data_IF_759311961990
#
_entry.id   IF_759311961990
#
_cell.length_a   1.000
_cell.length_b   1.000
_cell.length_c   1.000
_cell.angle_alpha   90.00
_cell.angle_beta   90.00
_cell.angle_gamma   90.00
#
_symmetry.space_group_name_H-M   'P 1'
#
loop_
_entity.id
_entity.type
_entity.pdbx_description
1 polymer ?
#
# COMPACT_ATOMS: atom_id res chain seq x y z
N UNK A 1 -62.94 -10.36 10.44
CA UNK A 1 -63.38 -9.86 11.52
C UNK A 1 -61.36 -9.31 11.56
N UNK A 2 -60.86 -7.78 11.36
CA UNK A 2 -61.55 -6.98 10.42
C UNK A 2 -60.62 -5.94 9.85
N UNK A 3 -60.97 -5.73 8.78
CA UNK A 3 -60.44 -4.15 8.13
C UNK A 3 -60.40 -2.90 9.02
N UNK A 4 -59.22 -2.57 9.19
CA UNK A 4 -59.45 -0.77 10.03
C UNK A 4 -57.84 -0.79 10.04
N UNK A 5 -56.54 0.27 8.93
CA UNK A 5 -56.86 1.67 8.98
C UNK A 5 -55.89 2.02 7.86
N UNK A 6 -56.61 1.50 6.68
CA UNK A 6 -56.11 2.75 5.30
C UNK A 6 -57.36 3.18 5.18
N UNK A 7 -57.89 4.55 5.55
CA UNK A 7 -58.10 5.91 4.93
C UNK A 7 -58.21 6.69 6.32
N UNK A 8 -57.52 7.28 6.09
CA UNK A 8 -57.01 9.25 6.74
C UNK A 8 -56.07 9.95 6.02
N UNK A 9 -55.99 9.98 4.53
CA UNK A 9 -56.47 11.40 3.36
C UNK A 9 -55.91 12.60 3.84
N UNK A 10 -55.31 12.45 2.26
CA UNK A 10 -54.54 13.69 2.52
C UNK A 10 -55.74 15.16 2.25
N UNK A 11 -55.26 16.09 2.00
CA UNK A 11 -55.83 17.02 2.24
C UNK A 11 -55.29 17.80 3.91
N UNK A 12 -54.94 19.45 3.32
CA UNK A 12 -54.63 20.34 3.07
C UNK A 12 -54.02 21.21 2.49
N UNK A 13 -52.85 21.34 1.58
CA UNK A 13 -52.77 22.30 0.87
C UNK A 13 -53.79 23.81 1.27
N UNK A 14 -53.13 24.91 0.88
CA UNK A 14 -53.80 26.41 0.94
C UNK A 14 -54.35 27.08 1.39
N UNK A 15 -54.05 27.66 2.74
CA UNK A 15 -54.57 29.27 2.86
C UNK A 15 -53.20 29.68 2.98
N UNK A 16 -53.29 30.89 1.81
CA UNK A 16 -52.25 31.96 1.79
C UNK A 16 -52.69 33.20 2.18
N UNK A 17 -51.89 34.19 2.98
CA UNK A 17 -51.76 36.07 2.62
C UNK A 17 -52.41 36.75 3.64
N UNK A 18 -51.62 37.92 4.32
CA UNK A 18 -51.56 38.74 4.75
C UNK A 18 -50.89 39.60 5.20
N UNK A 19 -49.89 40.09 4.54
CA UNK A 19 -49.61 41.83 4.51
C UNK A 19 -49.13 42.38 6.12
N UNK A 20 -48.01 42.83 5.86
CA UNK A 20 -46.68 43.74 4.81
C UNK A 20 -46.08 44.62 5.91
N UNK A 21 -44.64 44.75 5.36
CA UNK A 21 -43.84 46.26 4.92
C UNK A 21 -43.65 47.28 6.27
N UNK A 22 -42.41 47.30 6.25
CA UNK A 22 -41.62 48.68 7.42
C UNK A 22 -40.20 48.30 6.78
N UNK A 23 -39.80 48.94 5.99
CA UNK A 23 -37.97 49.73 5.78
C UNK A 23 -37.88 50.77 5.86
N UNK A 24 -37.31 51.58 6.45
CA UNK A 24 -36.31 52.05 6.45
C UNK A 24 -35.00 52.44 6.84
N UNK A 25 -34.23 52.22 6.11
CA UNK A 25 -33.20 52.95 6.09
C UNK A 25 -31.32 52.19 6.82
N UNK A 26 -30.34 52.23 5.20
CA UNK A 26 -29.24 52.08 4.87
C UNK A 26 -27.89 52.67 6.18
N UNK A 27 -27.09 51.52 5.81
CA UNK A 27 -25.47 51.77 6.44
C UNK A 27 -25.16 50.80 4.88
N UNK A 28 -24.70 51.39 3.97
CA UNK A 28 -23.30 50.78 3.16
C UNK A 28 -21.77 50.50 3.86
N UNK A 29 -21.61 49.33 3.62
CA UNK A 29 -20.44 49.06 3.78
C UNK A 29 -19.98 47.86 2.72
N UNK A 30 -19.36 47.97 1.43
CA UNK A 30 -19.06 47.37 0.82
C UNK A 30 -18.34 45.90 1.19
N UNK A 31 -18.61 44.97 1.19
CA UNK A 31 -17.76 43.58 1.65
C UNK A 31 -18.34 42.70 0.10
N UNK A 32 -17.12 42.62 -0.59
CA UNK A 32 -17.03 41.90 -1.84
C UNK A 32 -17.39 40.09 -1.19
N UNK A 33 -18.49 39.67 -1.86
CA UNK A 33 -18.93 38.23 -1.13
C UNK A 33 -18.39 37.41 -1.92
N UNK A 34 -17.42 36.82 -0.89
CA UNK A 34 -16.40 35.59 -1.31
C UNK A 34 -17.57 34.51 -0.96
N UNK A 35 -18.54 34.32 -2.47
CA UNK A 35 -18.82 32.78 -2.28
C UNK A 35 -18.48 31.43 -1.82
N UNK A 36 -18.84 30.82 -0.85
CA UNK A 36 -18.02 29.61 -0.29
C UNK A 36 -17.82 28.61 -1.88
N UNK A 37 -16.50 28.98 -1.49
CA UNK A 37 -15.82 27.43 -2.29
C UNK A 37 -15.54 26.23 -0.77
N UNK A 38 -16.65 25.27 -1.32
CA UNK A 38 -16.35 24.42 0.16
C UNK A 38 -14.52 23.80 -0.31
N UNK A 39 -13.87 23.12 0.27
CA UNK A 39 -12.55 22.68 -0.18
C UNK A 39 -12.82 21.57 -1.58
N UNK A 40 -12.34 22.08 -2.61
CA UNK A 40 -12.08 21.46 -3.56
C UNK A 40 -11.38 20.16 -3.52
N UNK A 41 -11.75 18.92 -3.71
CA UNK A 41 -11.67 17.54 -3.88
C UNK A 41 -10.09 17.92 -3.95
N UNK A 42 -9.19 17.19 -3.37
CA UNK A 42 -7.72 16.63 -3.43
C UNK A 42 -7.92 16.11 -4.43
N UNK A 43 -7.28 16.16 -5.70
CA UNK A 43 -6.62 15.91 -6.94
C UNK A 43 -5.15 15.24 -6.28
N UNK A 44 -4.67 13.77 -6.77
CA UNK A 44 -3.66 13.36 -6.28
C UNK A 44 -2.49 14.39 -6.63
N UNK A 45 -1.75 14.88 -5.87
CA UNK A 45 -0.82 14.23 -5.65
C UNK A 45 -0.88 13.36 -4.20
N UNK A 46 0.08 12.21 -4.53
CA UNK A 46 0.00 11.65 -2.71
C UNK A 46 0.61 12.37 -1.76
N UNK A 47 0.43 12.14 -0.57
CA UNK A 47 0.77 13.23 -0.03
C UNK A 47 2.39 12.71 0.76
N UNK A 48 3.36 13.59 1.14
CA UNK A 48 4.20 12.65 1.69
C UNK A 48 3.86 13.08 3.40
N UNK A 49 4.64 12.07 4.19
CA UNK A 49 4.16 12.10 5.65
C UNK A 49 4.29 13.29 6.06
N UNK A 50 3.77 13.53 7.51
CA UNK A 50 3.49 14.74 8.50
C UNK A 50 5.12 14.64 8.95
N UNK A 51 5.98 15.46 9.24
CA UNK A 51 7.11 15.58 10.13
C UNK A 51 6.91 15.10 11.11
N UNK A 52 5.79 14.68 11.71
CA UNK A 52 5.45 14.21 13.38
C UNK A 52 5.13 12.25 12.77
N UNK A 53 4.93 12.23 11.79
CA UNK A 53 4.49 10.56 11.52
C UNK A 53 5.83 10.15 10.95
N UNK A 54 6.75 9.76 12.23
CA UNK A 54 7.76 9.16 12.42
C UNK A 54 7.58 7.13 12.57
N UNK A 55 8.46 6.56 11.92
CA UNK A 55 8.37 4.78 12.28
C UNK A 55 9.17 4.83 13.98
N UNK A 56 8.38 4.18 14.61
CA UNK A 56 8.78 3.86 16.13
C UNK A 56 10.44 3.29 15.38
N UNK A 57 11.43 3.56 16.72
CA UNK A 57 12.76 2.68 17.02
C UNK A 57 12.44 1.20 16.55
N UNK A 58 13.54 0.65 15.83
CA UNK A 58 13.41 -1.14 15.29
C UNK A 58 14.22 -1.22 16.83
N UNK A 59 13.86 -2.46 17.11
CA UNK A 59 13.79 -3.06 18.88
C UNK A 59 15.09 -3.80 17.65
N UNK A 60 16.39 -3.38 19.17
CA UNK A 60 18.07 -3.85 19.02
C UNK A 60 17.88 -5.38 19.46
N UNK A 61 18.73 -6.08 18.72
CA UNK A 61 18.60 -7.39 18.30
C UNK A 61 19.26 -7.91 19.81
N UNK A 62 18.73 -8.90 20.37
CA UNK A 62 20.12 -9.72 21.02
C UNK A 62 21.08 -10.30 20.36
N UNK A 63 22.16 -11.00 21.15
CA UNK A 63 23.14 -11.35 20.44
C UNK A 63 23.02 -12.96 20.10
N UNK A 64 21.64 -13.46 20.35
CA UNK A 64 21.20 -14.62 19.80
C UNK A 64 20.61 -14.49 18.59
N UNK A 65 19.81 -13.04 18.63
CA UNK A 65 19.15 -12.72 17.37
C UNK A 65 19.89 -12.43 16.58
N UNK A 66 21.08 -11.79 16.81
CA UNK A 66 22.26 -11.41 15.68
C UNK A 66 23.10 -12.50 15.30
N UNK A 67 23.40 -13.79 16.04
CA UNK A 67 23.95 -14.73 15.34
C UNK A 67 23.19 -15.41 14.62
N UNK A 68 21.54 -15.49 14.75
CA UNK A 68 21.12 -16.12 13.91
C UNK A 68 20.57 -15.30 12.77
N UNK A 69 20.51 -14.03 12.49
CA UNK A 69 20.53 -13.25 11.92
C UNK A 69 21.84 -13.13 10.55
N UNK A 70 22.88 -13.49 11.49
CA UNK A 70 24.07 -13.39 10.29
C UNK A 70 24.12 -15.13 9.45
N UNK A 71 23.61 -16.04 10.61
CA UNK A 71 23.54 -17.72 9.93
C UNK A 71 22.62 -17.33 8.92
N UNK A 72 21.35 -17.25 8.80
CA UNK A 72 20.32 -16.51 7.72
C UNK A 72 21.06 -15.70 6.61
N UNK A 73 21.34 -14.67 6.87
CA UNK A 73 22.29 -13.83 6.00
C UNK A 73 23.28 -14.33 4.83
N UNK A 74 24.12 -15.48 5.48
CA UNK A 74 25.13 -16.43 5.11
C UNK A 74 24.42 -17.59 4.23
N UNK A 75 23.48 -17.82 4.56
CA UNK A 75 22.55 -19.04 4.11
C UNK A 75 21.69 -18.10 2.85
N UNK A 76 21.29 -17.15 2.16
CA UNK A 76 21.07 -16.80 1.91
C UNK A 76 22.23 -16.20 0.47
N UNK A 77 23.24 -15.56 0.72
CA UNK A 77 24.24 -15.49 0.00
C UNK A 77 24.02 -16.77 -0.79
N UNK A 78 24.65 -17.44 -0.33
CA UNK A 78 24.91 -19.28 -0.48
C UNK A 78 23.70 -19.30 -1.72
N UNK A 79 22.49 -19.22 -1.77
CA UNK A 79 21.37 -19.36 -3.16
C UNK A 79 22.15 -18.77 -4.51
N UNK A 80 22.56 -19.92 -5.22
CA UNK A 80 22.75 -19.58 -6.74
C UNK A 80 21.76 -19.78 -7.48
N UNK A 81 20.90 -20.23 -7.33
CA UNK A 81 19.01 -20.80 -8.16
C UNK A 81 17.95 -20.62 -7.08
N UNK A 82 16.66 -20.34 -7.87
CA UNK A 82 15.51 -20.71 -6.84
C UNK A 82 15.16 -21.94 -7.88
N UNK A 83 14.03 -22.60 -6.69
CA UNK A 83 13.22 -23.32 -7.67
C UNK A 83 11.79 -22.62 -7.65
N UNK A 84 11.11 -23.02 -9.05
CA UNK A 84 9.92 -22.86 -9.14
C UNK A 84 9.81 -23.88 -10.18
N UNK A 85 8.25 -24.12 -10.42
CA UNK A 85 7.87 -24.80 -11.54
C UNK A 85 7.74 -24.38 -12.72
N UNK A 86 7.53 -25.36 -14.24
CA UNK A 86 7.68 -25.03 -15.52
C UNK A 86 8.35 -23.82 -15.61
N UNK A 87 9.65 -24.33 -16.10
CA UNK A 87 9.96 -23.63 -16.44
C UNK A 87 11.08 -22.14 -16.30
N UNK A 88 10.09 -21.67 -14.64
CA UNK A 88 10.65 -20.13 -13.82
C UNK A 88 11.35 -20.58 -13.05
N UNK A 89 12.33 -21.53 -12.59
CA UNK A 89 12.87 -22.07 -11.87
C UNK A 89 14.75 -21.14 -12.70
N UNK A 90 15.72 -21.04 -12.14
CA UNK A 90 16.85 -20.92 -12.22
C UNK A 90 17.92 -20.15 -11.48
N UNK A 91 18.78 -19.08 -12.10
CA UNK A 91 19.71 -18.24 -11.25
C UNK A 91 19.22 -17.26 -10.64
N UNK A 92 19.97 -16.62 -9.45
CA UNK A 92 19.00 -15.64 -8.64
C UNK A 92 19.22 -14.71 -9.58
N UNK A 93 18.35 -13.58 -9.60
CA UNK A 93 18.44 -12.54 -10.34
C UNK A 93 18.43 -11.40 -9.41
N UNK A 94 19.04 -9.90 -10.42
CA UNK A 94 19.09 -9.18 -9.11
C UNK A 94 18.09 -8.37 -8.57
N UNK A 95 16.82 -8.59 -9.18
CA UNK A 95 15.45 -8.02 -8.37
C UNK A 95 15.22 -8.80 -7.33
N UNK A 96 15.98 -10.00 -7.25
CA UNK A 96 15.56 -11.03 -6.34
C UNK A 96 16.91 -10.51 -4.92
N UNK A 97 18.18 -10.54 -5.39
CA UNK A 97 18.47 -9.91 -4.65
C UNK A 97 18.55 -8.98 -3.70
N UNK A 98 18.16 -7.32 -4.45
CA UNK A 98 17.48 -6.39 -4.11
C UNK A 98 16.39 -6.79 -3.26
N UNK A 99 15.39 -7.38 -3.15
CA UNK A 99 14.14 -7.80 -2.38
C UNK A 99 14.58 -7.89 -0.95
N UNK A 100 16.28 -8.87 -0.95
CA UNK A 100 16.97 -10.20 0.13
C UNK A 100 17.00 -8.40 0.91
N UNK A 101 16.17 -8.02 1.26
CA UNK A 101 16.87 -7.10 2.31
C UNK A 101 17.16 -6.87 3.98
N UNK A 102 18.04 -6.55 4.61
CA UNK A 102 18.69 -7.07 5.88
C UNK A 102 16.97 -7.07 6.83
N UNK A 103 16.20 -5.70 6.33
CA UNK A 103 14.43 -5.95 7.24
C UNK A 103 13.60 -7.64 6.59
N UNK A 104 13.91 -7.56 5.64
CA UNK A 104 13.54 -8.94 5.05
C UNK A 104 13.66 -9.85 5.89
N UNK A 105 14.97 -9.80 6.08
CA UNK A 105 15.33 -11.21 6.72
C UNK A 105 14.73 -11.39 8.32
N UNK A 106 14.75 -9.87 8.69
CA UNK A 106 14.00 -9.79 10.11
C UNK A 106 12.38 -10.02 9.70
N UNK A 107 12.05 -9.85 9.06
CA UNK A 107 10.58 -10.30 8.91
C UNK A 107 10.12 -11.57 9.23
N UNK A 108 11.09 -12.25 8.20
CA UNK A 108 11.08 -13.70 7.98
C UNK A 108 11.22 -14.59 9.64
N UNK A 109 12.48 -14.19 10.30
CA UNK A 109 12.88 -14.04 11.10
C UNK A 109 12.13 -14.17 12.37
N UNK A 110 11.39 -13.16 12.34
CA UNK A 110 10.59 -12.96 13.87
C UNK A 110 8.80 -13.69 12.90
N UNK A 111 9.09 -13.56 11.97
CA UNK A 111 7.32 -14.81 11.71
C UNK A 111 7.42 -16.24 12.03
N UNK A 112 8.99 -16.78 12.01
CA UNK A 112 9.02 -17.74 12.58
C UNK A 112 9.53 -18.03 14.27
N UNK A 113 9.43 -17.01 14.57
CA UNK A 113 10.12 -17.14 15.78
C UNK A 113 11.09 -17.25 16.28
N UNK A 114 12.11 -16.87 14.66
CA UNK A 114 13.64 -16.99 15.17
C UNK A 114 14.19 -18.14 15.24
N UNK A 115 13.70 -18.90 14.29
CA UNK A 115 13.49 -20.62 13.86
C UNK A 115 14.78 -20.55 12.95
N UNK A 116 16.42 -21.03 12.80
CA UNK A 116 16.76 -21.38 11.81
C UNK A 116 17.03 -21.94 11.25
N UNK A 117 15.92 -23.15 11.09
CA UNK A 117 15.05 -24.01 10.11
C UNK A 117 14.21 -23.54 8.98
N UNK A 118 13.41 -22.84 9.43
CA UNK A 118 12.12 -22.56 9.33
C UNK A 118 11.93 -20.81 8.31
N UNK A 119 12.87 -20.18 8.71
CA UNK A 119 13.12 -19.09 8.63
C UNK A 119 13.65 -19.39 6.65
N UNK A 120 14.69 -19.73 6.81
CA UNK A 120 15.11 -19.89 5.02
C UNK A 120 14.32 -20.85 4.07
N UNK A 121 13.70 -21.74 4.80
CA UNK A 121 12.81 -22.41 3.79
C UNK A 121 11.54 -21.49 3.60
N UNK A 122 10.93 -20.96 4.63
CA UNK A 122 9.94 -19.90 4.05
C UNK A 122 10.47 -18.83 3.26
N UNK A 123 11.49 -18.33 3.18
CA UNK A 123 11.75 -17.04 2.39
C UNK A 123 11.95 -17.43 1.22
N UNK A 124 12.99 -18.83 1.05
CA UNK A 124 12.87 -19.12 0.01
C UNK A 124 11.62 -19.93 -0.53
N UNK A 125 10.57 -20.87 -0.63
CA UNK A 125 9.40 -20.78 -0.76
C UNK A 125 8.37 -19.43 -1.04
N UNK A 126 9.01 -18.18 -0.38
CA UNK A 126 8.20 -16.76 -0.96
C UNK A 126 8.66 -16.57 -1.90
N UNK A 127 10.29 -16.68 -2.28
CA UNK A 127 10.73 -16.38 -3.67
C UNK A 127 10.63 -17.24 -4.93
N UNK A 128 10.40 -18.54 -4.31
CA UNK A 128 9.43 -19.79 -5.16
C UNK A 128 8.05 -19.33 -5.73
N UNK A 129 7.42 -18.73 -4.77
CA UNK A 129 5.99 -18.44 -5.23
C UNK A 129 5.89 -17.12 -5.71
N UNK A 130 6.90 -15.93 -6.36
CA UNK A 130 6.90 -14.66 -6.32
C UNK A 130 7.03 -14.86 -8.10
N UNK A 131 7.87 -16.49 -8.73
CA UNK A 131 8.19 -16.59 -9.78
C UNK A 131 6.92 -17.03 -10.38
N UNK A 132 6.26 -18.27 -9.78
CA UNK A 132 5.24 -18.86 -10.32
C UNK A 132 4.19 -18.17 -10.13
N UNK A 133 3.77 -17.00 -9.46
CA UNK A 133 2.60 -16.57 -9.52
C UNK A 133 2.79 -15.04 -10.35
N UNK A 134 3.75 -15.00 -10.64
CA UNK A 134 4.33 -13.67 -11.59
C UNK A 134 4.48 -12.27 -10.74
N UNK A 135 4.85 -12.50 -9.79
CA UNK A 135 4.56 -11.12 -8.93
C UNK A 135 5.39 -9.92 -9.82
N UNK A 136 6.38 -9.96 -10.09
CA UNK A 136 6.97 -9.05 -10.64
C UNK A 136 6.50 -8.75 -12.09
N UNK A 137 5.56 -9.79 -12.66
CA UNK A 137 4.68 -9.50 -14.10
C UNK A 137 3.27 -8.60 -13.59
N UNK A 138 3.13 -8.44 -12.85
CA UNK A 138 1.72 -7.74 -12.59
C UNK A 138 1.76 -6.42 -12.96
N UNK A 139 1.02 -6.12 -14.09
CA UNK A 139 1.07 -4.49 -14.51
C UNK A 139 -0.08 -4.11 -14.10
N UNK A 140 0.41 -2.55 -13.58
CA UNK A 140 -0.68 -1.80 -13.50
C UNK A 140 -1.98 -1.54 -14.43
N UNK A 141 -1.33 -1.92 -15.77
CA UNK A 141 -2.73 -1.50 -17.38
C UNK A 141 -3.04 -2.85 -17.02
N UNK A 142 -2.69 -4.05 -16.45
CA UNK A 142 -3.21 -5.25 -16.53
C UNK A 142 -4.62 -5.27 -15.79
N UNK A 143 -4.54 -4.56 -14.71
CA UNK A 143 -5.22 -4.77 -13.70
C UNK A 143 -6.32 -3.43 -13.19
N UNK A 144 -5.87 -2.05 -13.94
CA UNK A 144 -6.62 -1.11 -13.83
C UNK A 144 -7.97 -1.52 -13.82
N UNK A 145 -8.69 -1.79 -14.66
CA UNK A 145 -10.36 -1.96 -14.77
C UNK A 145 -10.69 -2.49 -13.43
N UNK A 146 -9.70 -3.40 -12.29
CA UNK A 146 -10.02 -3.82 -11.09
C UNK A 146 -10.09 -2.54 -10.06
N UNK A 147 -9.44 -1.81 -9.92
CA UNK A 147 -9.24 -0.21 -9.58
C UNK A 147 -10.27 1.09 -10.16
N UNK A 148 -10.58 0.57 -11.10
CA UNK A 148 -11.70 1.93 -11.83
C UNK A 148 -12.64 2.54 -10.87
N UNK A 149 -13.20 1.79 -10.05
CA UNK A 149 -14.35 2.05 -9.12
C UNK A 149 -13.28 2.96 -7.62
N UNK A 150 -12.38 2.65 -7.73
CA UNK A 150 -11.61 2.87 -6.31
C UNK A 150 -12.04 1.90 -4.87
N UNK A 151 -11.71 0.74 -5.02
CA UNK A 151 -12.10 -0.08 -4.14
C UNK A 151 -10.88 -0.79 -3.83
N UNK A 152 -9.62 -0.24 -4.25
CA UNK A 152 -8.10 0.19 -3.02
C UNK A 152 -8.11 1.06 -3.38
N UNK A 153 -7.26 2.00 -2.96
CA UNK A 153 -6.13 3.30 -2.64
C UNK A 153 -5.70 3.45 -1.40
N UNK A 154 -3.96 3.84 -1.75
CA UNK A 154 -3.22 4.42 -1.03
C UNK A 154 -3.22 5.96 -0.84
N UNK A 155 -3.61 6.15 0.73
CA UNK A 155 -3.86 7.79 0.65
C UNK A 155 -3.18 7.93 1.83
N UNK A 156 -2.07 8.98 2.26
CA UNK A 156 -1.81 9.27 3.65
C UNK A 156 -1.07 8.31 4.43
N UNK A 157 -0.40 9.10 5.84
CA UNK A 157 -0.10 8.07 6.65
C UNK A 157 0.01 8.27 7.93
N UNK A 158 -0.06 7.14 8.28
CA UNK A 158 -0.74 6.96 9.89
C UNK A 158 0.56 7.98 11.19
N UNK A 159 0.26 7.87 12.16
CA UNK A 159 1.17 8.02 12.90
C UNK A 159 2.64 8.26 13.92
N UNK A 160 2.79 6.87 12.82
CA UNK A 160 4.11 5.72 12.92
C UNK A 160 4.58 6.07 11.36
N UNK A 161 4.22 7.17 10.40
CA UNK A 161 4.34 6.69 9.14
C UNK A 161 4.18 5.68 8.02
N UNK A 162 3.65 5.08 8.98
CA UNK A 162 2.98 3.58 7.85
C UNK A 162 2.18 4.14 6.94
N UNK A 163 2.13 4.12 5.11
CA UNK A 163 0.89 4.58 4.04
C UNK A 163 -0.09 3.48 4.50
N UNK A 164 -1.52 4.13 4.30
CA UNK A 164 -2.69 4.17 4.44
C UNK A 164 -3.33 3.62 3.22
N UNK A 165 -3.64 1.68 3.44
CA UNK A 165 -4.05 1.50 2.43
C UNK A 165 -5.56 0.77 2.62
N UNK A 166 -6.71 1.84 2.08
CA UNK A 166 -7.97 1.93 2.11
C UNK A 166 -8.51 0.83 1.58
N UNK A 167 -9.47 0.05 2.18
CA UNK A 167 -10.21 -1.19 1.31
C UNK A 167 -11.41 -0.94 1.47
N UNK A 168 -12.23 -0.38 0.22
CA UNK A 168 -13.67 -0.55 0.26
C UNK A 168 -14.38 -1.47 -0.52
N UNK A 169 -14.74 -2.55 -0.10
CA UNK A 169 -15.35 -3.94 0.00
C UNK A 169 -16.96 -3.12 -0.80
N UNK A 170 -17.38 -2.36 -0.63
CA UNK A 170 -18.80 -1.88 -1.10
C UNK A 170 -18.70 -1.70 -2.25
N UNK A 171 -17.06 -0.95 -2.80
CA UNK A 171 -17.10 -0.15 -4.33
C UNK A 171 -16.58 -1.59 -4.64
N UNK A 172 -16.74 -2.76 -4.97
CA UNK A 172 -16.26 -3.86 -5.72
C UNK A 172 -16.97 -3.56 -7.19
N UNK A 173 -16.69 -3.97 -8.27
CA UNK A 173 -16.81 -3.31 -9.44
C UNK A 173 -16.78 -4.65 -10.65
N UNK A 174 -16.13 -5.60 -10.32
CA UNK A 174 -15.82 -6.94 -11.18
C UNK A 174 -16.66 -8.02 -10.53
N UNK A 175 -17.15 -8.73 -11.62
CA UNK A 175 -17.36 -10.32 -10.93
C UNK A 175 -15.88 -10.99 -10.47
N UNK A 176 -15.94 -12.10 -9.79
CA UNK A 176 -15.49 -12.92 -9.31
C UNK A 176 -14.08 -13.35 -9.90
N UNK A 177 -12.71 -13.55 -10.09
CA UNK A 177 -11.76 -13.48 -11.14
C UNK A 177 -10.50 -13.49 -10.58
N UNK A 178 -9.60 -14.23 -11.11
CA UNK A 178 -8.12 -14.31 -10.42
C UNK A 178 -7.61 -13.10 -10.51
N UNK A 179 -7.84 -11.94 -11.15
CA UNK A 179 -7.47 -10.78 -11.43
C UNK A 179 -7.74 -10.06 -10.05
N UNK A 180 -8.87 -10.48 -9.42
CA UNK A 180 -9.39 -9.69 -8.35
C UNK A 180 -8.01 -9.82 -6.79
N UNK A 181 -7.44 -11.33 -7.00
CA UNK A 181 -6.29 -11.82 -5.73
C UNK A 181 -5.17 -10.96 -6.56
N UNK A 182 -4.84 -11.14 -7.69
CA UNK A 182 -3.76 -10.28 -8.41
C UNK A 182 -3.64 -8.92 -7.64
N UNK A 183 -4.71 -7.80 -8.41
CA UNK A 183 -4.95 -6.86 -7.47
C UNK A 183 -4.42 -6.48 -6.37
N UNK A 184 -5.37 -7.33 -5.87
CA UNK A 184 -4.65 -7.05 -4.36
C UNK A 184 -3.37 -7.19 -3.79
N UNK A 185 -2.59 -8.11 -4.64
CA UNK A 185 -1.36 -8.21 -4.37
C UNK A 185 -0.27 -6.98 -4.84
N UNK A 186 -0.75 -6.79 -6.17
CA UNK A 186 -0.54 -5.72 -6.99
C UNK A 186 -0.53 -4.19 -6.14
N UNK A 187 -1.72 -4.12 -5.32
CA UNK A 187 -2.08 -2.66 -4.33
C UNK A 187 -0.76 -2.74 -3.25
N UNK A 188 -0.60 -4.45 -2.54
CA UNK A 188 0.14 -4.30 -1.38
C UNK A 188 1.27 -4.21 -2.19
N UNK A 189 2.33 -4.30 -3.11
CA UNK A 189 3.62 -4.40 -3.91
C UNK A 189 3.71 -2.99 -3.69
N UNK A 190 2.35 -2.16 -4.29
CA UNK A 190 2.29 -0.91 -4.31
C UNK A 190 2.48 0.30 -3.06
N UNK A 191 1.63 -0.49 -1.83
CA UNK A 191 2.10 0.25 -0.81
C UNK A 191 3.21 0.01 0.20
N UNK A 192 3.66 -1.18 -0.43
CA UNK A 192 5.58 -1.61 0.09
C UNK A 192 6.26 -0.37 -0.71
N UNK A 193 6.03 -0.24 -2.28
CA UNK A 193 7.00 0.68 -2.25
C UNK A 193 6.82 1.96 -1.88
N UNK A 194 5.86 2.58 -1.54
CA UNK A 194 5.39 3.79 -0.89
C UNK A 194 5.74 4.01 0.59
N UNK A 195 6.28 2.53 1.56
CA UNK A 195 6.95 2.74 2.42
C UNK A 195 7.87 4.00 2.86
N UNK A 196 8.54 4.45 4.10
CA UNK A 196 9.00 5.13 4.20
C UNK A 196 10.65 4.81 5.27
N UNK A 197 11.88 5.18 5.42
CA UNK A 197 12.37 4.86 5.47
C UNK A 197 12.40 4.25 7.28
N UNK A 198 12.84 3.10 7.82
CA UNK A 198 12.62 3.25 9.02
C UNK A 198 10.92 2.19 9.04
N UNK A 199 10.00 2.62 7.75
CA UNK A 199 9.23 1.98 7.83
C UNK A 199 9.00 0.43 7.15
N UNK A 200 8.29 -0.61 7.83
CA UNK A 200 8.07 -1.77 6.97
C UNK A 200 6.84 -2.21 6.88
N UNK A 201 6.29 -1.89 7.44
CA UNK A 201 4.27 -1.98 7.46
C UNK A 201 3.61 -1.00 7.20
N UNK A 202 2.28 -1.34 6.79
CA UNK A 202 1.51 -0.60 6.83
C UNK A 202 -0.05 -0.77 7.58
N UNK A 203 -1.00 0.63 7.63
CA UNK A 203 -2.03 0.71 7.89
C UNK A 203 -3.03 0.61 7.07
N UNK A 204 -4.20 -0.65 7.19
CA UNK A 204 -4.90 -0.99 6.77
C UNK A 204 -6.33 -0.07 6.63
N UNK A 205 -7.25 0.29 5.73
CA UNK A 205 -8.09 0.96 6.52
C UNK A 205 -9.27 0.38 5.70
N UNK A 206 -10.16 -0.30 6.86
CA UNK A 206 -11.19 -1.09 5.90
C UNK A 206 -12.48 -0.47 5.92
N UNK A 207 -13.67 0.18 4.97
CA UNK A 207 -15.08 0.88 5.39
C UNK A 207 -15.90 -0.40 4.48
N UNK A 208 -16.61 -1.12 5.52
CA UNK A 208 -17.84 -2.11 4.95
C UNK A 208 -19.33 -1.02 4.64
N UNK A 209 -18.84 0.09 4.40
CA UNK A 209 -20.30 0.66 3.84
C UNK A 209 -20.51 -0.15 2.60
N UNK A 210 -22.17 -0.15 2.41
CA UNK A 210 -23.04 -1.34 1.04
C UNK A 210 -22.70 -0.19 -0.26
N UNK A 211 -22.61 -0.66 -1.05
CA UNK A 211 -23.27 -0.23 -1.96
C UNK A 211 -24.99 -0.19 -2.45
N UNK A 212 -25.19 1.21 -2.96
CA UNK A 212 -26.64 0.93 -3.07
C UNK A 212 -26.82 0.05 -4.09
N UNK A 213 -25.73 -0.10 -5.46
CA UNK A 213 -25.69 -1.11 -6.67
C UNK A 213 -25.51 -2.33 -6.71
N UNK A 214 -25.01 -2.94 -5.94
CA UNK A 214 -24.57 -4.12 -5.35
C UNK A 214 -24.52 -4.60 -3.94
N UNK A 215 -25.23 -5.60 -3.73
CA UNK A 215 -25.85 -6.35 -2.66
C UNK A 215 -24.48 -7.29 -1.74
N UNK A 216 -24.09 -8.19 -3.05
CA UNK A 216 -23.19 -8.80 -2.81
C UNK A 216 -21.78 -8.92 -2.71
N UNK A 217 -20.88 -8.32 -2.24
CA UNK A 217 -19.67 -7.89 -2.36
C UNK A 217 -18.43 -8.74 -1.50
N UNK A 218 -18.60 -9.69 -1.15
CA UNK A 218 -18.34 -10.34 -0.13
C UNK A 218 -17.03 -11.59 -1.09
N UNK A 219 -16.10 -11.57 -0.56
CA UNK A 219 -15.74 -12.66 -1.58
C UNK A 219 -16.07 -13.96 -1.12
N UNK A 220 -16.37 -14.44 -2.03
CA UNK A 220 -16.42 -16.43 -2.16
C UNK A 220 -15.61 -17.07 -0.88
N UNK A 221 -16.10 -17.97 -0.78
CA UNK A 221 -14.61 -18.90 0.49
C UNK A 221 -13.67 -19.11 0.11
N UNK A 222 -13.59 -19.47 -1.48
CA UNK A 222 -12.18 -19.99 -1.92
C UNK A 222 -11.29 -18.90 -2.51
N UNK A 223 -11.89 -17.60 -2.62
CA UNK A 223 -10.73 -16.90 -2.63
C UNK A 223 -10.14 -16.11 -1.60
N UNK A 224 -11.44 -15.75 -0.47
CA UNK A 224 -10.94 -15.66 0.54
C UNK A 224 -10.00 -16.81 1.33
N UNK A 225 -9.91 -17.73 1.38
CA UNK A 225 -8.84 -18.85 1.81
C UNK A 225 -7.63 -18.25 0.79
N UNK A 226 -7.57 -18.20 -0.01
CA UNK A 226 -6.56 -17.83 -1.28
C UNK A 226 -5.52 -16.53 -0.94
N UNK A 227 -6.76 -15.16 -0.87
CA UNK A 227 -6.03 -14.53 0.00
C UNK A 227 -5.24 -14.43 1.31
N UNK A 228 -5.82 -15.14 2.35
CA UNK A 228 -5.52 -15.55 3.47
C UNK A 228 -4.35 -16.17 3.26
N UNK A 229 -4.07 -17.14 2.57
CA UNK A 229 -2.84 -17.62 2.50
C UNK A 229 -1.77 -16.97 1.73
N UNK A 230 -2.23 -16.40 0.99
CA UNK A 230 -1.15 -15.55 0.08
C UNK A 230 -0.67 -14.67 1.41
N UNK A 231 -1.05 -13.86 2.51
CA UNK A 231 -1.35 -12.64 3.20
C UNK A 231 -0.44 -13.40 4.40
N UNK A 232 -0.90 -14.74 5.24
CA UNK A 232 -0.03 -15.38 6.32
C UNK A 232 1.37 -15.77 5.79
N UNK A 233 1.63 -16.66 4.46
CA UNK A 233 2.95 -17.36 4.21
C UNK A 233 3.98 -16.29 3.66
N UNK A 234 3.62 -15.43 2.68
CA UNK A 234 4.28 -14.60 1.38
C UNK A 234 4.32 -13.09 2.21
N UNK A 235 3.71 -12.32 2.88
CA UNK A 235 3.60 -10.93 3.47
C UNK A 235 3.73 -11.30 5.10
N UNK A 236 4.74 -11.83 6.03
CA UNK A 236 4.93 -11.82 6.98
C UNK A 236 5.43 -10.25 7.52
N UNK A 237 4.58 -10.22 8.86
CA UNK A 237 4.67 -8.83 9.49
C UNK A 237 4.73 -7.68 8.79
N UNK A 238 3.65 -7.72 7.61
CA UNK A 238 3.47 -6.23 6.76
C UNK A 238 2.43 -5.56 7.33
N UNK A 239 1.27 -6.40 8.50
CA UNK A 239 -0.12 -5.63 9.14
C UNK A 239 0.65 -4.57 10.29
N UNK A 240 1.03 -3.65 10.17
CA UNK A 240 1.20 -2.76 11.24
C UNK A 240 -0.03 -1.97 12.12
N UNK A 241 -1.42 -1.72 11.65
CA UNK A 241 -2.44 -1.79 12.15
C UNK A 241 -3.90 -1.67 10.76
N UNK A 242 -4.82 -2.01 11.33
CA UNK A 242 -6.15 -2.34 11.29
C UNK A 242 -6.84 -1.16 11.38
N UNK A 243 -8.04 -0.43 10.72
CA UNK A 243 -8.49 0.38 11.02
C UNK A 243 -9.93 0.51 10.57
N UNK A 244 -11.39 -0.29 10.91
CA UNK A 244 -12.17 -0.87 10.46
C UNK A 244 -13.63 0.08 10.88
N UNK A 245 -14.25 0.65 10.08
CA UNK A 245 -15.40 1.62 10.42
C UNK A 245 -16.67 0.79 9.61
N UNK A 246 -18.28 0.95 9.73
CA UNK A 246 -19.35 0.59 8.94
C UNK A 246 -19.41 -0.88 8.88
N UNK A 247 -18.91 -1.90 10.21
CA UNK A 247 -18.82 -3.30 10.42
C UNK A 247 -20.31 -3.47 10.14
N UNK A 248 -20.54 -4.46 9.28
CA UNK A 248 -21.99 -4.85 9.39
C UNK A 248 -22.38 -5.86 10.38
N UNK A 249 -23.34 -5.92 11.05
CA UNK A 249 -23.50 -6.76 12.61
C UNK A 249 -23.05 -7.89 12.49
N UNK A 250 -24.16 -8.92 11.39
CA UNK A 250 -22.89 -10.00 11.13
C UNK A 250 -21.35 -10.22 10.99
N UNK A 251 -20.97 -9.38 11.22
CA UNK A 251 -19.45 -9.65 10.91
C UNK A 251 -19.43 -8.95 12.21
N UNK A 252 -19.47 -8.29 13.02
CA UNK A 252 -19.06 -7.73 14.25
C UNK A 252 -18.99 -9.99 14.86
N UNK A 253 -20.56 -10.26 14.37
CA UNK A 253 -20.78 -11.79 15.53
C UNK A 253 -19.48 -12.45 14.81
N UNK A 254 -19.18 -12.90 13.26
CA UNK A 254 -17.88 -13.60 13.23
C UNK A 254 -16.51 -12.91 13.60
N UNK A 255 -15.99 -12.06 13.99
CA UNK A 255 -15.11 -11.64 14.71
C UNK A 255 -15.29 -11.93 16.07
N UNK A 256 -16.26 -11.56 16.98
CA UNK A 256 -16.66 -12.16 18.23
C UNK A 256 -16.02 -13.87 18.13
N UNK A 257 -16.56 -14.73 17.46
CA UNK A 257 -16.54 -16.02 17.34
C UNK A 257 -15.16 -16.90 16.57
N UNK A 258 -14.22 -15.64 16.32
CA UNK A 258 -12.80 -15.88 15.90
C UNK A 258 -11.49 -15.30 16.92
N UNK A 259 -11.90 -14.16 17.69
CA UNK A 259 -11.17 -13.62 18.20
C UNK A 259 -10.66 -14.21 19.53
N UNK A 260 -11.15 -15.36 19.69
CA UNK A 260 -10.08 -16.41 20.56
C UNK A 260 -9.35 -17.11 20.43
N UNK A 261 -9.39 -17.25 18.61
CA UNK A 261 -7.60 -17.95 17.90
C UNK A 261 -7.21 -17.02 17.61
N UNK A 262 -7.36 -15.58 17.76
CA UNK A 262 -6.40 -14.53 17.17
C UNK A 262 -5.02 -14.24 18.06
N UNK A 263 -4.41 -14.36 17.68
CA UNK A 263 -3.22 -14.04 18.64
C UNK A 263 -3.06 -12.65 18.94
N UNK A 264 -2.69 -12.23 20.54
CA UNK A 264 -3.16 -11.01 21.34
C UNK A 264 -1.88 -9.84 20.36
N UNK A 265 -1.44 -9.98 19.84
CA UNK A 265 -0.42 -9.02 19.37
C UNK A 265 -1.29 -8.50 17.76
N UNK A 266 -2.03 -9.70 17.19
CA UNK A 266 -2.55 -9.34 16.38
C UNK A 266 -4.07 -8.66 16.38
N UNK A 267 -4.73 -9.23 17.93
CA UNK A 267 -6.02 -8.38 18.27
C UNK A 267 -6.15 -6.83 18.66
N UNK A 268 -4.50 -6.48 19.19
CA UNK A 268 -3.86 -5.14 19.63
C UNK A 268 -3.96 -4.14 18.21
N UNK A 269 -3.66 -4.83 17.31
CA UNK A 269 -3.47 -4.17 15.56
C UNK A 269 -5.14 -3.65 14.90
N UNK A 270 -6.06 -4.57 15.57
CA UNK A 270 -7.27 -3.86 15.32
C UNK A 270 -8.15 -3.03 15.93
N UNK A 271 -8.53 -2.44 15.46
CA UNK A 271 -9.45 -0.83 15.87
C UNK A 271 -11.23 -0.48 14.61
N UNK A 272 -11.94 -1.39 15.71
CA UNK A 272 -13.26 -1.26 15.11
C UNK A 272 -14.03 -0.13 15.93
N UNK A 273 -14.65 1.43 15.13
CA UNK A 273 -15.39 2.20 15.45
C UNK A 273 -14.22 2.82 16.24
N UNK A 274 -13.65 3.29 16.19
CA UNK A 274 -13.03 4.19 17.31
C UNK A 274 -12.48 5.46 16.63
N UNK A 275 -11.96 6.45 17.24
CA UNK A 275 -12.12 7.45 16.78
C UNK A 275 -10.35 7.12 15.86
N UNK A 276 -10.72 7.31 14.79
CA UNK A 276 -9.61 7.44 13.66
C UNK A 276 -8.06 8.31 13.46
N UNK A 277 -8.59 9.52 13.83
CA UNK A 277 -8.00 9.95 14.46
C UNK A 277 -6.57 9.91 15.32
N UNK A 278 -6.97 9.35 16.15
CA UNK A 278 -5.88 8.96 17.20
C UNK A 278 -4.83 7.73 16.45
N UNK A 279 -5.13 7.24 15.59
CA UNK A 279 -4.40 6.82 14.82
C UNK A 279 -3.91 7.19 13.60
N UNK A 280 -4.36 7.87 12.66
CA UNK A 280 -4.08 9.00 11.28
C UNK A 280 -4.32 10.16 11.68
N UNK A 281 -3.16 11.39 11.41
CA UNK A 281 -3.39 12.40 11.54
C UNK A 281 -4.93 12.78 11.10
N UNK A 282 -5.85 14.08 11.27
CA UNK A 282 -6.48 14.43 10.56
C UNK A 282 -6.61 14.60 8.88
N UNK A 283 -5.37 15.96 8.78
CA UNK A 283 -5.07 16.18 7.29
C UNK A 283 -4.16 14.31 6.86
N UNK A 284 -4.37 14.24 7.07
CA UNK A 284 -3.27 12.49 6.20
C UNK A 284 -4.16 11.41 6.23
N UNK A 285 -5.81 11.70 6.97
CA UNK A 285 -7.02 10.98 6.88
C UNK A 285 -7.84 11.28 6.11
N UNK A 286 -8.34 10.24 5.11
CA UNK A 286 -9.47 10.27 4.44
C UNK A 286 -10.93 11.01 5.08
N UNK A 287 -11.66 11.71 4.20
CA UNK A 287 -12.82 11.88 5.28
C UNK A 287 -14.46 10.88 5.38
N UNK A 288 -14.35 9.79 4.70
CA UNK A 288 -15.10 8.92 5.20
C UNK A 288 -14.68 8.54 6.14
N UNK A 289 -13.44 8.46 6.84
CA UNK A 289 -12.97 7.93 8.70
C UNK A 289 -13.22 9.10 9.05
N UNK A 290 -13.96 10.20 8.99
CA UNK A 290 -13.89 11.28 10.00
C UNK A 290 -12.59 12.36 10.13
N UNK A 291 -11.57 12.31 8.31
CA UNK A 291 -10.58 12.95 8.59
C UNK A 291 -10.71 14.51 8.16
N UNK A 292 -10.02 15.10 7.41
CA UNK A 292 -10.06 16.46 6.60
C UNK A 292 -9.57 15.97 5.51
N UNK A 293 -9.01 15.13 4.96
CA UNK A 293 -8.70 14.75 3.61
C UNK A 293 -10.20 14.21 2.75
N UNK A 294 -10.48 15.42 2.04
CA UNK A 294 -11.73 15.65 0.94
C UNK A 294 -11.29 14.93 -0.12
N UNK A 295 -11.04 13.72 -0.33
CA UNK A 295 -10.62 12.83 -1.62
C UNK A 295 -11.37 12.46 -2.40
N UNK A 296 -11.66 12.58 -3.63
CA UNK A 296 -12.45 11.93 -4.54
C UNK A 296 -11.83 11.16 -4.93
N UNK A 297 -11.44 9.61 -5.38
CA UNK A 297 -11.21 8.89 -6.26
C UNK A 297 -11.59 8.75 -7.80
N UNK A 298 -10.63 9.41 -8.49
CA UNK A 298 -10.68 9.76 -9.95
C UNK A 298 -9.97 8.49 -10.55
N UNK A 299 -9.77 7.55 -11.08
CA UNK A 299 -9.30 6.89 -11.86
C UNK A 299 -7.92 7.00 -13.19
N UNK A 300 -8.74 8.24 -14.03
CA UNK A 300 -8.21 8.64 -14.97
C UNK A 300 -6.93 10.01 -14.53
N UNK A 301 -6.96 10.26 -13.37
CA UNK A 301 -5.93 10.84 -12.60
C UNK A 301 -5.09 10.22 -11.33
N UNK A 302 -5.29 9.06 -10.76
CA UNK A 302 -4.83 8.91 -9.60
C UNK A 302 -4.13 7.47 -10.16
N UNK A 303 -4.78 6.75 -11.16
CA UNK A 303 -4.03 4.95 -11.26
C UNK A 303 -2.71 5.80 -12.07
N UNK A 304 -2.06 6.31 -13.07
CA UNK A 304 -1.09 6.60 -13.54
C UNK A 304 -0.62 7.55 -12.71
N UNK A 305 -0.51 8.42 -11.90
CA UNK A 305 0.34 8.86 -10.55
C UNK A 305 1.00 7.92 -9.54
N UNK A 306 -0.30 6.81 -8.96
CA UNK A 306 0.09 6.05 -8.18
C UNK A 306 1.33 5.25 -8.88
N UNK A 307 0.77 4.48 -10.14
CA UNK A 307 2.10 3.72 -10.97
C UNK A 307 3.55 4.49 -10.67
N UNK A 308 3.31 5.92 -11.85
CA UNK A 308 4.56 6.74 -12.06
C UNK A 308 5.38 6.84 -10.62
N UNK A 309 4.53 7.06 -9.31
CA UNK A 309 5.42 6.93 -8.12
C UNK A 309 5.76 6.19 -7.36
N UNK A 310 5.39 4.50 -7.42
CA UNK A 310 5.77 3.45 -7.28
C UNK A 310 7.52 3.30 -8.23
N UNK A 311 6.84 3.37 -9.31
CA UNK A 311 8.13 3.19 -10.45
C UNK A 311 9.76 3.85 -9.95
N UNK A 312 9.31 5.41 -10.00
CA UNK A 312 10.26 6.07 -9.52
C UNK A 312 10.67 5.96 -8.16
N UNK A 313 10.37 4.72 -7.31
CA UNK A 313 11.06 4.72 -5.86
C UNK A 313 11.60 3.49 -5.96
N UNK A 314 11.20 2.21 -7.04
CA UNK A 314 11.84 1.15 -7.11
C UNK A 314 13.76 1.21 -8.08
N UNK A 315 12.90 2.45 -8.91
CA UNK A 315 14.16 2.77 -9.30
C UNK A 315 14.97 3.74 -8.54
N UNK A 316 14.71 4.62 -7.78
CA UNK A 316 15.81 5.01 -6.77
C UNK A 316 16.05 4.12 -5.86
N UNK A 317 15.59 3.24 -5.23
CA UNK A 317 16.09 1.88 -4.81
C UNK A 317 17.32 0.98 -5.43
N UNK A 318 16.89 0.44 -6.49
CA UNK A 318 17.63 0.04 -7.31
C UNK A 318 18.73 0.96 -7.67
N UNK A 319 18.84 1.94 -8.16
CA UNK A 319 19.80 2.81 -8.34
C UNK A 319 20.92 3.19 -7.30
N UNK A 320 20.70 3.77 -5.64
CA UNK A 320 21.24 2.97 -4.70
C UNK A 320 21.83 2.00 -4.23
N UNK A 321 21.11 0.81 -4.63
CA UNK A 321 21.43 -1.01 -4.50
C UNK A 321 22.56 -1.01 -5.56
N UNK A 322 22.55 -0.62 -6.25
CA UNK A 322 23.80 -0.95 -7.43
C UNK A 322 24.96 0.09 -6.98
N UNK A 323 24.96 1.74 -6.29
CA UNK A 323 25.97 2.33 -5.75
C UNK A 323 26.49 1.91 -4.57
N UNK A 324 25.28 0.51 -3.88
CA UNK A 324 25.58 -0.23 -2.38
C UNK A 324 26.80 -1.11 -2.84
N UNK A 325 27.04 -1.76 -4.27
CA UNK A 325 27.98 -3.05 -4.59
C UNK A 325 26.77 -4.26 -5.56
N UNK A 326 24.99 -4.11 -5.03
CA UNK A 326 24.48 -4.91 -5.12
C UNK A 326 24.20 -6.32 -3.80
N UNK A 327 24.30 -5.72 -3.06
CA UNK A 327 24.75 -6.73 -2.38
C UNK A 327 23.33 -7.43 -1.31
N UNK A 328 23.28 -8.55 -1.16
CA UNK A 328 22.06 -9.21 0.04
C UNK A 328 21.96 -8.46 0.92
N UNK A 329 20.94 -8.39 1.68
CA UNK A 329 21.08 -7.91 3.05
C UNK A 329 21.47 -6.03 3.12
N UNK A 330 21.00 -5.47 2.02
CA UNK A 330 21.59 -3.95 2.24
C UNK A 330 20.25 -3.49 2.82
N UNK A 331 20.26 -2.15 3.75
CA UNK A 331 19.03 -2.32 4.58
C UNK A 331 18.47 -1.23 3.69
N UNK A 332 16.59 -1.42 4.05
CA UNK A 332 15.70 -0.53 3.44
C UNK A 332 15.54 0.86 3.50
N UNK A 333 15.95 1.03 5.16
CA UNK A 333 16.22 2.54 5.41
C UNK A 333 17.48 3.36 4.45
N UNK A 334 18.88 2.72 4.13
CA UNK A 334 19.74 3.69 3.03
C UNK A 334 18.17 3.08 1.55
N UNK A 335 18.21 2.15 1.20
CA UNK A 335 17.50 1.98 -0.26
C UNK A 335 16.39 3.06 0.02
N UNK A 336 15.78 3.40 0.65
CA UNK A 336 14.34 4.04 0.86
C UNK A 336 14.84 5.44 1.07
N UNK A 337 16.09 6.03 0.79
CA UNK A 337 16.46 7.59 0.71
C UNK A 337 17.07 8.11 2.39
N UNK A 338 16.74 7.40 3.31
CA UNK A 338 17.43 8.32 4.33
C UNK A 338 18.94 8.49 3.90
N UNK A 339 19.69 9.73 4.51
CA UNK A 339 20.93 9.55 5.03
C UNK A 339 21.56 8.98 5.96
N UNK A 340 21.37 7.62 5.45
CA UNK A 340 22.69 6.50 6.51
C UNK A 340 23.45 5.66 5.64
N UNK A 341 24.50 5.70 5.72
CA UNK A 341 25.45 4.79 4.94
C UNK A 341 24.75 3.41 4.74
N UNK A 342 25.47 3.16 3.33
CA UNK A 342 25.27 1.65 3.09
C UNK A 342 25.61 1.17 4.37
N UNK A 343 24.91 -0.49 4.04
CA UNK A 343 25.71 -1.72 5.24
C UNK A 343 27.53 -1.80 4.61
N UNK A 344 27.87 -1.48 3.48
CA UNK A 344 28.75 -1.99 3.09
C UNK A 344 30.05 -1.30 3.11
N UNK A 345 29.57 0.03 3.87
CA UNK A 345 30.53 1.39 4.35
C UNK A 345 30.74 2.57 3.14
N UNK A 346 29.96 2.35 2.46
CA UNK A 346 29.76 4.02 1.24
C UNK A 346 29.44 5.11 2.19
N UNK A 347 30.32 6.06 1.64
CA UNK A 347 30.42 7.19 2.59
C UNK A 347 29.29 7.86 1.11
N UNK A 348 27.96 8.91 1.79
CA UNK A 348 27.19 9.43 1.28
C UNK A 348 28.18 10.64 1.15
N UNK A 349 28.42 10.89 0.13
CA UNK A 349 28.93 12.15 -0.41
C UNK A 349 27.77 13.40 -0.07
N UNK A 350 28.25 14.16 0.75
CA UNK A 350 27.56 15.38 1.00
C UNK A 350 26.89 16.49 -0.52
N UNK A 351 25.20 16.30 -0.44
CA UNK A 351 25.27 17.10 -1.15
C UNK A 351 24.63 18.50 -0.73
N UNK A 352 25.28 19.20 -0.98
CA UNK A 352 24.99 20.66 -0.46
C UNK A 352 23.59 21.20 -1.20
N UNK A 353 23.44 21.57 -0.12
CA UNK A 353 21.89 22.70 -0.58
C UNK A 353 22.04 23.54 -1.10
N UNK A 354 21.87 23.56 -2.18
CA UNK A 354 20.82 24.81 -3.34
C UNK A 354 20.13 24.46 -4.49
N UNK A 355 19.53 24.88 -4.81
CA UNK A 355 18.10 24.85 -5.45
C UNK A 355 17.19 24.05 -6.17
N UNK A 356 16.13 24.47 -6.21
CA UNK A 356 14.97 24.69 -7.12
C UNK A 356 14.86 23.67 -8.43
N UNK A 357 13.62 22.78 -8.26
CA UNK A 357 12.89 22.41 -9.61
C UNK A 357 13.77 22.13 -10.34
N UNK A 358 13.60 20.86 -10.96
CA UNK A 358 13.88 20.31 -11.71
C UNK A 358 12.55 19.45 -12.87
N UNK A 359 11.89 19.95 -14.10
CA UNK A 359 11.54 19.32 -14.56
C UNK A 359 11.99 18.16 -15.39
N UNK A 360 10.86 16.98 -15.17
CA UNK A 360 11.01 16.20 -15.91
C UNK A 360 11.51 15.81 -17.72
N UNK A 361 12.75 15.81 -17.78
CA UNK A 361 12.67 15.44 -19.32
C UNK A 361 12.59 13.69 -19.90
N UNK A 362 11.47 13.67 -20.57
CA UNK A 362 11.03 12.65 -21.36
C UNK A 362 12.23 11.80 -22.16
N UNK A 363 12.26 10.50 -21.60
CA UNK A 363 13.02 9.50 -22.19
C UNK A 363 12.44 7.97 -21.85
N UNK A 364 12.56 7.58 -23.03
CA UNK A 364 12.88 5.76 -23.22
C UNK A 364 12.37 4.88 -21.96
N UNK A 365 11.32 3.91 -22.28
CA UNK A 365 11.40 2.65 -22.22
C UNK A 365 12.65 1.78 -21.59
N UNK A 366 12.39 1.17 -20.96
CA UNK A 366 13.42 0.43 -20.24
C UNK A 366 13.60 -0.97 -20.65
N UNK A 367 13.03 -0.98 -22.61
CA UNK A 367 13.44 -2.45 -23.18
C UNK A 367 14.69 -2.75 -23.65
N UNK A 368 15.37 -1.61 -24.25
CA UNK A 368 16.96 -1.15 -24.95
C UNK A 368 18.35 -2.27 -24.22
N UNK A 369 18.53 -1.88 -23.03
CA UNK A 369 19.82 -2.14 -22.82
C UNK A 369 20.22 -3.53 -22.25
N UNK A 370 19.95 -4.71 -23.02
CA UNK A 370 20.43 -5.54 -22.90
C UNK A 370 20.84 -6.07 -24.59
N UNK A 371 21.77 -5.59 -25.60
CA UNK A 371 22.38 -6.36 -26.57
C UNK A 371 22.95 -4.68 -27.20
N UNK A 372 24.35 -5.30 -26.43
CA UNK A 372 26.20 -5.48 -26.99
C UNK A 372 26.74 -5.67 -26.24
N UNK A 373 27.36 -6.80 -26.35
CA UNK A 373 28.64 -7.28 -25.96
C UNK A 373 28.76 -8.36 -26.96
N UNK A 374 29.67 -8.68 -28.22
CA UNK A 374 30.24 -9.31 -28.76
C UNK A 374 31.36 -8.57 -29.82
N UNK A 375 32.56 -9.05 -28.62
CA UNK A 375 33.66 -8.39 -29.50
C UNK A 375 34.21 -9.50 -30.64
N UNK A 376 34.40 -8.76 -31.83
CA UNK A 376 36.06 -9.10 -32.50
C UNK A 376 35.49 -10.78 -32.88
N UNK A 377 35.45 -11.65 -33.95
CA UNK A 377 36.74 -12.26 -34.28
C UNK A 377 36.94 -11.65 -35.95
N UNK A 378 38.57 -11.96 -35.79
CA UNK A 378 39.35 -11.12 -37.54
C UNK A 378 39.28 -12.68 -38.09
N UNK A 379 38.95 -12.57 -39.34
CA UNK A 379 40.02 -14.33 -39.75
C UNK A 379 40.06 -13.45 -41.52
N UNK A 380 41.49 -12.82 -41.53
CA UNK A 380 42.12 -12.98 -43.00
C UNK A 380 42.04 -13.90 -43.81
N UNK A 381 42.12 -13.54 -45.22
CA UNK A 381 42.31 -14.62 -46.40
C UNK A 381 41.43 -15.04 -46.99
N UNK A 382 41.16 -14.52 -48.23
CA UNK A 382 41.99 -14.75 -50.03
C UNK A 382 41.20 -15.50 -50.37
N UNK A 383 40.97 -14.76 -51.81
CA UNK A 383 41.10 -14.75 -53.01
C UNK A 383 39.27 -14.93 -53.66
#
# INVERSE_FOLDING_TARGET
MSTENQVEVAGIEKEMAGVNLGDPTNGQTSSASIEGRGPCPLKPPFLNPLETSKPPPSPELTEEQQKKYDALLETVKSWTEIPAKDSKGGPITDSEKLWLTRECLYRYLRATKWSATEAPKRLLGTLTWRREYGVSDLSGDDLSIENETGKQFILGYDNEGRPCHYLNPGRQNTEPNPKQVQHLVFMLERCIDLTIPGQSTLALLINFKSSKSRSNTAPGIGQAREVLNILQTHYPERLGRALIINVPWMVNGFFKLITPFIDPLTKAKLKFNDDMKQHVPPQQLWAEFDGELAFEYDHATYWPELIKQCEGRQQSAFERWVKAGKQIGESEVYLKGANVPSISGGTTEEMSSNAHAVEPKTLGTLSEISGDINGKSEKNDAA
#
